data_IF_994227515152
#
_entry.id   IF_994227515152
#
_cell.length_a   1.000
_cell.length_b   1.000
_cell.length_c   1.000
_cell.angle_alpha   90.00
_cell.angle_beta   90.00
_cell.angle_gamma   90.00
#
_symmetry.space_group_name_H-M   'P 1'
#
loop_
_entity.id
_entity.type
_entity.pdbx_description
1 polymer ?
#
# COMPACT_ATOMS: atom_id res chain seq x y z
N UNK A 1 -11.39 19.61 -7.24
CA UNK A 1 -10.92 17.93 -6.34
C UNK A 1 -10.01 17.44 -6.16
N UNK A 2 -9.19 16.76 -7.11
CA UNK A 2 -8.18 15.95 -7.07
C UNK A 2 -6.62 17.13 -6.04
N UNK A 3 -6.74 18.16 -6.96
CA UNK A 3 -5.44 19.00 -6.18
C UNK A 3 -5.98 19.61 -4.96
N UNK A 4 -6.84 20.28 -4.75
CA UNK A 4 -7.38 20.97 -3.54
C UNK A 4 -7.66 19.82 -2.01
N UNK A 5 -8.80 18.55 -2.49
CA UNK A 5 -9.23 17.80 -1.54
C UNK A 5 -7.91 16.56 -1.34
N UNK A 6 -7.82 15.82 -2.38
CA UNK A 6 -6.91 14.73 -2.25
C UNK A 6 -5.76 14.66 -2.38
N UNK A 7 -5.17 15.67 -2.49
CA UNK A 7 -3.69 15.98 -2.68
C UNK A 7 -2.90 15.72 -1.22
N UNK A 8 -3.49 16.72 -0.68
CA UNK A 8 -2.80 16.64 1.10
C UNK A 8 -2.39 14.97 1.72
N UNK A 9 -3.69 14.30 1.11
CA UNK A 9 -3.54 12.86 1.43
C UNK A 9 -2.33 12.00 1.19
N UNK A 10 -2.54 12.34 -0.25
CA UNK A 10 -1.37 11.63 -1.35
C UNK A 10 0.20 12.13 -1.15
N UNK A 11 -0.09 13.54 -0.54
CA UNK A 11 1.68 13.92 -0.04
C UNK A 11 1.95 13.48 1.10
N UNK A 12 1.02 13.08 2.22
CA UNK A 12 1.36 12.70 3.64
C UNK A 12 1.72 11.40 3.38
N UNK A 13 0.97 10.54 2.53
CA UNK A 13 0.85 8.99 2.32
C UNK A 13 2.26 8.77 1.72
N UNK A 14 2.98 9.90 0.21
CA UNK A 14 4.19 9.66 -0.46
C UNK A 14 5.35 9.63 0.65
N UNK A 15 5.30 11.15 1.75
CA UNK A 15 6.46 11.51 2.46
C UNK A 15 6.45 9.68 3.18
N UNK A 16 5.19 9.58 3.99
CA UNK A 16 5.95 8.05 4.96
C UNK A 16 6.42 7.00 3.65
N UNK A 17 6.08 6.79 2.57
CA UNK A 17 6.19 5.93 1.41
C UNK A 17 7.93 6.04 1.33
N UNK A 18 8.28 7.27 1.15
CA UNK A 18 9.86 7.55 0.93
C UNK A 18 10.62 7.39 1.88
N UNK A 19 10.10 7.59 3.36
CA UNK A 19 10.88 7.33 4.20
C UNK A 19 11.24 5.73 4.73
N UNK A 20 9.79 5.04 4.50
CA UNK A 20 10.15 3.58 4.18
C UNK A 20 10.95 2.93 2.82
N UNK A 21 10.96 3.86 1.90
CA UNK A 21 11.82 3.71 0.57
C UNK A 21 10.61 2.62 -0.73
N UNK A 22 9.38 2.95 -0.20
CA UNK A 22 8.71 1.97 -0.21
C UNK A 22 7.58 2.43 -1.55
N UNK A 23 8.12 3.31 -1.85
CA UNK A 23 7.11 4.18 -2.96
C UNK A 23 8.41 5.08 -3.89
N UNK A 24 8.36 4.63 -5.38
CA UNK A 24 9.66 5.71 -6.15
C UNK A 24 9.35 6.79 -6.64
N UNK A 25 8.45 7.59 -5.74
CA UNK A 25 7.98 9.13 -6.36
C UNK A 25 7.96 10.19 -5.36
N UNK A 26 7.98 11.62 -5.74
CA UNK A 26 8.31 12.11 -5.00
C UNK A 26 7.37 13.77 -5.74
N UNK A 27 7.13 14.24 -4.63
CA UNK A 27 6.07 15.85 -5.09
C UNK A 27 7.16 16.86 -4.88
N UNK A 28 7.03 17.60 -6.38
CA UNK A 28 8.44 18.69 -6.28
C UNK A 28 7.27 19.67 -6.07
N UNK A 29 7.95 20.38 -4.97
CA UNK A 29 7.12 21.74 -4.52
C UNK A 29 7.42 22.71 -5.89
N UNK A 30 8.88 22.78 -6.72
CA UNK A 30 8.75 23.82 -7.51
C UNK A 30 7.92 23.81 -8.87
N UNK A 31 7.28 22.26 -9.42
CA UNK A 31 6.67 22.37 -10.40
C UNK A 31 5.37 21.78 -10.10
N UNK A 32 4.67 21.90 -8.49
CA UNK A 32 3.28 21.21 -8.55
C UNK A 32 2.89 19.42 -8.95
N UNK A 33 3.88 18.94 -9.08
CA UNK A 33 3.78 17.66 -10.21
C UNK A 33 4.50 16.54 -9.30
N UNK A 34 4.17 15.31 -9.61
CA UNK A 34 4.64 14.56 -9.10
C UNK A 34 5.85 14.03 -10.35
N UNK A 35 6.90 13.24 -9.35
CA UNK A 35 8.11 12.99 -10.60
C UNK A 35 8.59 11.74 -9.89
N UNK A 36 9.09 10.77 -10.47
CA UNK A 36 9.55 9.75 -10.08
C UNK A 36 11.58 10.58 -9.69
N UNK A 37 11.66 9.48 -7.99
CA UNK A 37 12.45 9.72 -7.80
C UNK A 37 14.00 9.79 -8.74
N UNK A 38 14.81 11.04 -8.35
CA UNK A 38 16.15 10.34 -8.96
C UNK A 38 17.21 9.85 -8.52
N UNK A 39 17.12 9.54 -6.53
CA UNK A 39 17.83 8.95 -6.35
C UNK A 39 17.93 7.05 -6.30
N UNK A 40 19.24 6.76 -6.80
CA UNK A 40 19.61 5.64 -7.44
C UNK A 40 19.13 4.27 -6.14
N UNK A 41 19.59 5.09 -4.79
CA UNK A 41 19.68 4.18 -4.10
C UNK A 41 18.25 3.33 -3.20
N UNK A 42 17.26 4.64 -3.17
CA UNK A 42 15.73 4.62 -3.45
C UNK A 42 14.94 3.62 -4.23
N UNK A 43 15.91 4.09 -5.29
CA UNK A 43 14.94 2.65 -6.77
C UNK A 43 15.35 1.18 -6.53
N UNK A 44 16.75 1.42 -6.22
CA UNK A 44 17.33 -0.32 -6.32
C UNK A 44 16.10 -1.09 -4.88
N UNK A 45 16.24 0.28 -3.98
CA UNK A 45 15.40 -0.54 -2.68
C UNK A 45 14.02 -0.70 -2.72
N UNK A 46 13.41 -0.39 -3.13
CA UNK A 46 12.18 -0.53 -3.85
C UNK A 46 11.87 -1.23 -5.04
N UNK A 47 13.29 -1.69 -5.77
CA UNK A 47 12.70 -2.98 -6.68
C UNK A 47 13.03 -4.02 -5.84
N UNK A 48 14.49 -4.33 -4.78
CA UNK A 48 14.38 -5.14 -3.58
C UNK A 48 13.32 -5.63 -3.24
N UNK A 49 12.72 -4.59 -2.62
CA UNK A 49 11.08 -4.61 -2.03
C UNK A 49 9.97 -5.57 -2.98
N UNK A 50 9.96 -4.99 -4.12
CA UNK A 50 8.90 -5.72 -4.82
C UNK A 50 9.70 -7.23 -4.95
N UNK A 51 10.77 -7.24 -5.64
CA UNK A 51 10.80 -8.71 -5.65
C UNK A 51 10.61 -9.48 -4.34
N UNK A 52 11.12 -9.18 -3.24
CA UNK A 52 10.81 -9.72 -1.91
C UNK A 52 9.16 -9.87 -1.70
N UNK A 53 8.59 -9.20 -2.12
CA UNK A 53 7.15 -9.02 -2.39
C UNK A 53 6.50 -10.03 -3.36
N UNK A 54 6.81 -10.72 -4.26
CA UNK A 54 6.40 -11.47 -4.60
C UNK A 54 7.50 -12.87 -4.52
N UNK A 55 8.25 -12.74 -3.89
CA UNK A 55 8.42 -14.47 -2.95
C UNK A 55 7.81 -14.69 -1.68
N UNK A 56 7.84 -13.63 -1.37
CA UNK A 56 6.61 -13.73 -0.55
C UNK A 56 4.97 -14.02 -0.76
N UNK A 57 4.51 -13.45 -1.45
CA UNK A 57 3.62 -13.83 -1.81
C UNK A 57 3.39 -15.54 -2.61
N UNK A 58 4.81 -16.05 -3.58
CA UNK A 58 4.17 -16.88 -3.88
C UNK A 58 4.79 -18.21 -2.71
N UNK A 59 6.00 -17.63 -1.69
CA UNK A 59 6.22 -18.94 -0.23
C UNK A 59 4.41 -19.19 0.61
N UNK A 60 3.64 -17.57 0.27
CA UNK A 60 2.54 -17.99 0.99
C UNK A 60 1.48 -18.94 0.24
N UNK A 61 1.75 -18.96 -1.23
CA UNK A 61 0.91 -19.95 -2.28
C UNK A 61 1.16 -20.83 -1.95
N UNK A 62 2.73 -21.24 -1.82
CA UNK A 62 3.30 -23.17 -1.79
C UNK A 62 3.03 -23.57 -0.32
N UNK A 63 2.72 -22.17 0.94
CA UNK A 63 2.45 -23.17 2.19
C UNK A 63 0.79 -23.43 2.03
N UNK A 64 0.11 -22.83 1.16
CA UNK A 64 -1.64 -22.97 1.31
C UNK A 64 -1.72 -24.13 0.53
N UNK A 65 -1.18 -24.52 -0.96
CA UNK A 65 -1.64 -25.68 -1.56
C UNK A 65 -0.13 -26.76 -0.63
N UNK A 66 0.36 -26.83 -0.47
CA UNK A 66 1.00 -28.32 0.32
C UNK A 66 1.17 -28.12 1.75
N UNK A 67 1.01 -27.19 2.48
CA UNK A 67 0.93 -27.48 4.04
C UNK A 67 0.54 -28.07 4.74
N UNK A 68 0.77 -28.06 5.51
CA UNK A 68 -0.03 -29.21 6.41
C UNK A 68 -1.40 -28.39 7.05
N UNK A 69 -1.99 -27.67 6.71
CA UNK A 69 -2.36 -26.65 7.24
C UNK A 69 -4.06 -27.23 7.53
N UNK A 70 -4.93 -26.92 8.71
CA UNK A 70 -5.97 -27.22 8.89
C UNK A 70 -6.98 -26.29 7.89
N UNK A 71 -7.95 -26.33 7.32
CA UNK A 71 -9.04 -26.24 6.26
C UNK A 71 -9.36 -24.53 7.26
N UNK A 72 -9.43 -24.77 8.25
CA UNK A 72 -9.69 -23.20 8.98
C UNK A 72 -8.73 -22.42 8.48
N UNK A 73 -7.51 -23.03 8.68
CA UNK A 73 -6.53 -21.83 8.61
C UNK A 73 -6.03 -22.16 7.15
N UNK A 74 -6.10 -22.68 6.36
CA UNK A 74 -6.14 -22.45 4.97
C UNK A 74 -6.77 -21.49 4.41
N UNK A 75 -8.01 -21.34 4.92
CA UNK A 75 -8.98 -20.06 4.88
C UNK A 75 -8.53 -18.84 5.01
N UNK A 76 -7.86 -18.55 6.62
CA UNK A 76 -7.31 -17.47 6.93
C UNK A 76 -6.08 -17.15 6.21
N UNK A 77 -5.27 -17.59 5.61
CA UNK A 77 -4.05 -17.45 5.13
C UNK A 77 -4.82 -17.44 3.59
N UNK A 78 -5.79 -17.97 3.09
CA UNK A 78 -5.90 -17.52 1.55
C UNK A 78 -6.57 -15.76 1.51
N UNK A 79 -7.68 -15.47 2.36
CA UNK A 79 -7.51 -13.61 2.86
C UNK A 79 -6.36 -13.17 2.37
N UNK A 80 -5.32 -13.38 3.43
CA UNK A 80 -3.80 -12.43 3.47
C UNK A 80 -3.09 -12.84 2.00
N UNK A 81 -3.11 -14.00 1.55
CA UNK A 81 -2.54 -14.00 0.36
C UNK A 81 -3.10 -13.23 -0.95
N UNK A 82 -4.40 -13.26 -0.62
CA UNK A 82 -5.61 -12.25 -1.84
C UNK A 82 -4.96 -10.91 -1.28
N UNK A 83 -4.65 -10.19 -0.20
CA UNK A 83 -4.45 -8.71 0.37
C UNK A 83 -2.64 -8.45 -0.35
N UNK A 84 -2.41 -9.47 0.13
CA UNK A 84 -0.72 -9.05 -0.71
C UNK A 84 -0.59 -9.12 -1.94
N UNK A 85 -1.11 -10.03 -2.94
CA UNK A 85 -1.42 -10.02 -4.36
C UNK A 85 -1.90 -8.91 -4.64
N UNK A 86 -3.30 -8.34 -4.49
CA UNK A 86 -3.92 -6.89 -4.62
C UNK A 86 -2.80 -6.02 -4.91
N UNK A 87 -2.25 -5.90 -3.01
CA UNK A 87 -1.06 -4.67 -3.59
C UNK A 87 0.30 -4.58 -4.18
N UNK A 88 0.29 -6.04 -4.25
CA UNK A 88 1.66 -6.63 -5.48
C UNK A 88 1.36 -5.83 -7.03
N UNK A 89 -0.04 -6.77 -7.24
CA UNK A 89 -0.31 -5.88 -8.78
C UNK A 89 -0.70 -4.42 -8.61
N UNK A 90 -1.03 -3.63 -7.17
CA UNK A 90 -1.17 -2.50 -7.14
C UNK A 90 -0.12 -1.38 -7.53
N UNK A 91 1.05 -1.93 -6.40
CA UNK A 91 2.38 -1.71 -6.47
C UNK A 91 3.77 -1.94 -7.79
N UNK A 92 3.15 -3.10 -8.85
CA UNK A 92 4.37 -3.26 -9.73
C UNK A 92 4.22 -2.65 -10.60
N UNK A 93 5.69 -2.10 -10.23
CA UNK A 93 6.04 -0.78 -11.33
C UNK A 93 7.31 -0.91 -11.20
N UNK A 94 8.04 -2.08 -11.69
CA UNK A 94 9.61 -2.40 -11.14
C UNK A 94 10.64 -1.45 -12.76
N UNK A 95 9.79 -1.30 -13.93
CA UNK A 95 10.36 -0.11 -14.95
C UNK A 95 10.47 1.10 -14.50
N UNK A 96 9.56 1.13 -13.38
CA UNK A 96 9.32 2.95 -13.02
C UNK A 96 8.49 3.62 -14.19
N UNK A 97 7.82 3.09 -14.92
CA UNK A 97 6.74 3.74 -15.62
C UNK A 97 5.69 4.80 -15.19
N UNK A 98 6.14 5.97 -15.90
CA UNK A 98 5.14 7.25 -15.44
C UNK A 98 4.09 7.21 -15.36
N UNK A 99 3.16 6.28 -16.22
CA UNK A 99 1.85 6.15 -16.37
C UNK A 99 0.79 6.55 -14.99
N UNK A 100 1.36 5.81 -13.80
CA UNK A 100 0.87 6.27 -12.62
C UNK A 100 0.63 7.58 -12.07
N UNK A 101 2.05 8.38 -12.54
CA UNK A 101 2.04 9.50 -11.96
C UNK A 101 1.59 10.49 -13.21
N UNK A 102 1.19 10.55 -14.29
CA UNK A 102 0.85 10.84 -15.14
C UNK A 102 -0.81 11.37 -15.28
N UNK A 103 -1.41 10.36 -14.99
CA UNK A 103 -2.71 10.19 -14.42
C UNK A 103 -3.00 11.26 -13.44
N UNK A 104 -2.68 11.25 -12.39
CA UNK A 104 -2.77 11.83 -11.32
C UNK A 104 -2.38 13.46 -11.61
N UNK A 105 -0.81 13.83 -12.30
CA UNK A 105 -0.62 15.01 -13.00
C UNK A 105 -1.47 15.61 -13.72
N UNK A 106 -2.13 14.71 -14.78
CA UNK A 106 -2.85 14.98 -15.57
C UNK A 106 -4.62 15.52 -15.18
N UNK A 107 -4.83 14.58 -14.14
CA UNK A 107 -6.08 15.30 -13.17
C UNK A 107 -5.75 16.79 -12.80
N UNK A 108 -5.05 16.95 -12.12
CA UNK A 108 -4.04 18.15 -11.09
C UNK A 108 -4.11 19.20 -12.23
N UNK A 109 -3.46 19.06 -13.29
CA UNK A 109 -3.77 20.08 -14.61
C UNK A 109 -5.12 20.52 -15.10
N UNK A 110 -5.76 19.43 -15.56
CA UNK A 110 -6.93 19.61 -15.66
C UNK A 110 -7.59 19.98 -14.59
N UNK A 111 -7.79 19.80 -14.09
CA UNK A 111 -8.41 20.77 -12.64
C UNK A 111 -8.06 21.95 -12.63
N UNK A 112 -6.85 22.63 -12.85
CA UNK A 112 -6.03 23.90 -12.79
C UNK A 112 -6.57 24.69 -13.57
N UNK A 113 -6.80 23.66 -14.87
CA UNK A 113 -7.78 24.45 -16.10
C UNK A 113 -8.90 25.18 -16.17
N UNK A 114 -9.87 23.58 -15.42
CA UNK A 114 -11.59 23.74 -14.89
C UNK A 114 -12.24 25.25 -14.14
N UNK A 115 -10.57 25.13 -13.28
CA UNK A 115 -10.84 26.09 -12.13
C UNK A 115 -11.15 27.76 -12.22
N UNK A 116 -9.86 27.21 -13.52
CA UNK A 116 -9.41 29.16 -13.79
C UNK A 116 -10.46 30.15 -14.75
N UNK A 117 -11.15 30.64 -14.00
CA UNK A 117 -12.37 31.77 -13.93
C UNK A 117 -13.68 31.07 -13.70
N UNK A 118 -13.89 30.20 -12.87
CA UNK A 118 -15.27 29.61 -12.54
C UNK A 118 -15.14 29.74 -10.88
N UNK A 119 -15.56 29.68 -9.84
CA UNK A 119 -15.92 29.96 -8.55
C UNK A 119 -15.66 28.48 -8.09
N UNK A 120 -14.78 28.51 -6.71
CA UNK A 120 -14.40 26.87 -6.28
C UNK A 120 -15.73 25.49 -6.44
N UNK A 121 -15.12 24.31 -7.16
CA UNK A 121 -15.79 23.60 -7.11
C UNK A 121 -16.70 22.82 -5.82
N UNK A 122 -18.02 23.38 -6.14
CA UNK A 122 -18.40 23.29 -4.70
C UNK A 122 -18.37 21.50 -4.20
N UNK A 123 -18.24 21.11 -2.81
CA UNK A 123 -18.57 19.68 -2.43
C UNK A 123 -19.53 19.12 -2.51
N UNK A 124 -19.19 18.08 -3.37
CA UNK A 124 -20.43 17.07 -3.44
C UNK A 124 -20.65 15.94 -2.12
N UNK A 125 -21.02 15.20 -1.93
CA UNK A 125 -21.43 13.83 -0.98
C UNK A 125 -20.10 13.04 -1.51
N UNK A 126 -19.76 12.89 -2.93
CA UNK A 126 -19.30 11.70 -3.15
C UNK A 126 -17.83 12.39 -2.71
N UNK A 127 -17.06 13.79 -2.81
CA UNK A 127 -16.12 14.08 -2.40
C UNK A 127 -16.14 13.71 -0.71
N UNK A 128 -16.94 14.51 -0.48
CA UNK A 128 -16.75 14.14 0.93
C UNK A 128 -16.65 12.38 1.49
N UNK A 129 -17.67 11.52 0.81
CA UNK A 129 -17.46 10.25 1.46
C UNK A 129 -15.61 10.03 0.87
N UNK A 130 -15.22 10.44 0.21
CA UNK A 130 -14.07 10.13 -0.92
C UNK A 130 -12.76 10.44 0.54
N UNK A 131 -12.96 11.48 1.03
CA UNK A 131 -12.30 11.92 2.16
C UNK A 131 -11.88 11.45 3.52
N UNK A 132 -13.50 10.91 3.63
CA UNK A 132 -13.69 9.71 4.76
C UNK A 132 -13.31 8.46 4.45
N UNK A 133 -13.15 8.10 3.25
CA UNK A 133 -12.55 6.40 2.78
C UNK A 133 -10.78 7.06 3.02
N UNK A 134 -10.05 8.10 2.77
CA UNK A 134 -8.86 8.17 2.46
C UNK A 134 -8.47 8.14 3.93
N UNK A 135 -8.93 8.71 4.96
CA UNK A 135 -8.99 8.86 6.24
C UNK A 135 -8.86 7.31 6.86
N UNK A 136 -9.99 6.81 6.77
CA UNK A 136 -10.44 5.41 6.99
C UNK A 136 -9.14 4.46 6.51
N UNK A 137 -8.68 4.29 5.19
CA UNK A 137 -7.84 3.72 4.36
C UNK A 137 -5.84 4.29 4.86
N UNK A 138 -6.16 5.19 5.81
CA UNK A 138 -4.62 5.84 5.95
C UNK A 138 -5.01 5.13 7.11
N UNK A 139 -5.35 4.99 8.27
CA UNK A 139 -5.42 4.45 9.67
C UNK A 139 -5.16 3.09 9.37
N UNK A 140 -5.77 2.54 8.88
CA UNK A 140 -6.30 0.82 8.31
C UNK A 140 -4.57 0.63 8.05
N UNK A 141 -4.26 1.05 6.78
CA UNK A 141 -2.88 0.78 6.49
C UNK A 141 -1.67 0.38 7.06
N UNK A 142 -1.78 1.07 8.85
CA UNK A 142 -0.70 0.94 9.87
C UNK A 142 -1.50 -0.13 10.99
N UNK A 143 -3.06 0.18 10.83
CA UNK A 143 -3.43 -1.15 11.92
C UNK A 143 -3.17 -2.66 11.08
N UNK A 144 -3.49 -2.69 9.94
CA UNK A 144 -3.23 -4.02 9.89
C UNK A 144 -2.22 -4.71 10.08
N UNK A 145 -0.85 -4.03 10.05
CA UNK A 145 0.61 -4.75 10.12
C UNK A 145 0.61 -4.89 11.87
N UNK A 146 -0.01 -4.03 12.29
CA UNK A 146 -0.26 -3.76 14.30
C UNK A 146 -0.89 -5.27 14.49
N UNK A 147 -2.27 -5.23 14.11
CA UNK A 147 -3.20 -6.52 13.86
C UNK A 147 -2.52 -7.89 13.77
N UNK A 148 -1.74 -7.39 12.60
CA UNK A 148 -0.71 -9.01 12.20
C UNK A 148 0.23 -9.24 13.40
N UNK A 149 0.87 -8.40 13.75
CA UNK A 149 2.11 -8.23 14.90
C UNK A 149 1.31 -8.81 15.88
N UNK A 150 0.40 -8.59 16.49
CA UNK A 150 -0.51 -8.78 17.55
C UNK A 150 -1.30 -10.65 17.43
N UNK A 151 -1.38 -10.79 16.10
CA UNK A 151 -1.78 -12.20 15.99
C UNK A 151 -0.77 -13.30 15.90
N UNK A 152 0.65 -13.20 15.50
CA UNK A 152 1.87 -13.27 15.52
C UNK A 152 2.28 -13.69 16.91
N UNK A 153 2.46 -12.83 18.15
CA UNK A 153 2.84 -12.79 19.34
C UNK A 153 2.15 -13.70 19.94
N UNK A 154 0.32 -13.82 19.62
CA UNK A 154 -0.62 -14.73 20.58
C UNK A 154 -0.47 -16.27 19.69
N UNK A 155 -0.40 -15.89 18.45
CA UNK A 155 -0.16 -17.68 17.95
C UNK A 155 0.82 -17.59 16.56
N UNK A 156 2.25 -18.08 16.86
CA UNK A 156 3.30 -17.80 16.20
C UNK A 156 2.59 -18.99 14.64
N UNK A 157 1.81 -19.88 15.26
CA UNK A 157 1.62 -21.12 14.15
C UNK A 157 0.01 -20.32 13.10
N UNK A 158 -0.57 -19.14 13.36
CA UNK A 158 -1.21 -18.93 12.30
C UNK A 158 -0.96 -18.29 11.17
N UNK A 159 -1.20 -18.61 9.87
CA UNK A 159 -0.91 -18.25 8.46
C UNK A 159 -1.55 -16.58 8.49
N UNK A 160 -0.62 -15.78 7.77
CA UNK A 160 0.09 -16.55 6.49
C UNK A 160 1.66 -15.79 6.99
N UNK A 161 2.21 -16.43 7.93
CA UNK A 161 3.32 -15.72 8.51
C UNK A 161 4.72 -16.76 8.27
N UNK A 162 5.61 -16.20 8.15
CA UNK A 162 6.87 -16.91 7.73
C UNK A 162 7.38 -18.15 8.57
N UNK A 163 6.28 -17.88 10.11
CA UNK A 163 6.80 -18.60 11.37
C UNK A 163 5.77 -19.61 11.74
N UNK A 164 4.81 -19.38 10.62
CA UNK A 164 3.71 -20.26 10.66
C UNK A 164 4.19 -21.91 9.35
N UNK A 165 5.17 -21.26 8.67
CA UNK A 165 5.53 -22.62 7.81
C UNK A 165 6.74 -23.33 8.36
N UNK A 166 7.08 -23.07 9.86
CA UNK A 166 7.97 -23.76 11.00
C UNK A 166 7.00 -25.25 11.39
N UNK A 167 8.05 -26.44 11.54
CA UNK A 167 6.80 -27.81 11.44
C UNK A 167 7.29 -27.22 13.49
N UNK A 168 7.70 -26.44 14.06
CA UNK A 168 7.95 -26.20 15.82
C UNK A 168 7.52 -25.16 15.79
N UNK A 169 6.77 -23.85 14.99
CA UNK A 169 6.26 -23.15 15.38
C UNK A 169 5.53 -23.13 16.92
N UNK A 170 4.75 -23.84 17.23
CA UNK A 170 4.16 -23.92 18.76
C UNK A 170 5.03 -23.95 19.55
N UNK A 171 6.10 -23.94 19.51
CA UNK A 171 7.55 -24.07 20.54
C UNK A 171 8.43 -22.80 20.52
N UNK A 172 7.72 -21.75 20.17
CA UNK A 172 8.30 -20.21 20.45
C UNK A 172 8.16 -19.87 21.20
N UNK A 173 9.23 -19.62 22.12
CA UNK A 173 9.67 -18.66 23.25
C UNK A 173 9.77 -17.74 22.85
N UNK A 174 9.22 -16.19 23.21
CA UNK A 174 10.05 -15.26 22.77
C UNK A 174 10.92 -14.54 24.34
N UNK A 175 10.90 -14.95 25.47
CA UNK A 175 11.35 -14.61 26.49
C UNK A 175 12.46 -15.38 26.70
N UNK A 176 13.19 -16.42 26.42
CA UNK A 176 14.55 -16.60 26.63
C UNK A 176 15.47 -16.16 25.76
N UNK A 177 15.43 -15.79 24.77
CA UNK A 177 17.11 -14.98 24.02
C UNK A 177 16.35 -14.55 22.54
N UNK A 178 16.79 -13.16 22.38
CA UNK A 178 17.19 -12.54 20.92
C UNK A 178 17.12 -13.43 20.15
N UNK A 179 16.77 -14.56 19.08
CA UNK A 179 17.28 -15.60 18.48
C UNK A 179 16.50 -15.34 16.89
N UNK A 180 16.48 -16.52 16.40
CA UNK A 180 16.73 -16.28 14.74
C UNK A 180 14.87 -16.14 14.59
N UNK A 181 14.05 -16.36 15.11
CA UNK A 181 12.37 -15.76 15.08
C UNK A 181 12.34 -14.47 15.66
N UNK A 182 12.79 -14.12 16.10
CA UNK A 182 12.51 -12.66 16.58
C UNK A 182 12.78 -11.97 15.28
N UNK A 183 14.19 -11.98 14.32
CA UNK A 183 14.18 -11.87 12.75
C UNK A 183 13.26 -11.82 12.27
N UNK A 184 12.93 -12.98 12.27
CA UNK A 184 11.74 -13.33 11.18
C UNK A 184 10.47 -12.50 11.31
N UNK A 185 10.30 -12.40 12.96
CA UNK A 185 8.84 -11.31 13.28
C UNK A 185 9.48 -9.82 12.82
N UNK A 186 10.69 -9.47 12.60
CA UNK A 186 11.16 -7.94 12.47
C UNK A 186 10.56 -8.28 10.92
N UNK A 187 11.49 -9.19 10.16
CA UNK A 187 11.14 -9.63 8.79
C UNK A 187 9.71 -9.28 8.13
N UNK A 188 8.77 -10.07 9.17
CA UNK A 188 7.37 -9.83 9.01
C UNK A 188 6.84 -8.29 8.85
N UNK A 189 7.01 -7.83 10.08
CA UNK A 189 6.91 -6.46 10.36
C UNK A 189 6.92 -5.67 9.14
N UNK A 190 8.16 -6.11 8.88
CA UNK A 190 8.76 -4.71 7.78
C UNK A 190 8.30 -4.90 6.64
N UNK A 191 8.17 -6.64 6.11
CA UNK A 191 7.39 -6.62 5.09
C UNK A 191 6.02 -6.02 5.10
N UNK A 192 5.20 -6.62 6.02
CA UNK A 192 3.74 -5.84 6.26
C UNK A 192 3.54 -4.12 5.59
N UNK A 193 4.17 -3.58 6.65
CA UNK A 193 4.19 -2.36 6.52
C UNK A 193 4.89 -1.64 5.30
N UNK A 194 5.67 -2.40 4.52
CA UNK A 194 6.34 -1.66 3.03
C UNK A 194 4.98 -2.01 2.25
N UNK A 195 4.97 -3.06 2.47
CA UNK A 195 3.80 -3.96 1.22
C UNK A 195 2.65 -3.11 1.23
N UNK A 196 1.73 -2.46 2.39
CA UNK A 196 0.67 -1.58 2.66
C UNK A 196 0.79 0.07 2.33
N UNK A 197 1.90 0.32 2.59
CA UNK A 197 2.00 1.69 2.30
C UNK A 197 2.34 1.86 0.56
N UNK A 198 3.36 0.73 0.45
CA UNK A 198 3.91 0.94 -1.09
C UNK A 198 2.34 0.64 -2.10
N UNK A 199 1.32 -0.62 -1.99
CA UNK A 199 0.43 -1.41 -2.51
C UNK A 199 -0.39 -0.47 -2.62
N UNK A 200 -0.96 0.38 -1.59
CA UNK A 200 -2.42 1.10 -1.32
C UNK A 200 -1.88 2.61 -1.95
N UNK A 201 -1.37 2.73 -2.75
CA UNK A 201 -0.96 4.35 -3.10
C UNK A 201 -1.71 4.20 -4.22
N UNK A 202 -1.12 3.38 -5.32
CA UNK A 202 -2.09 3.24 -6.61
C UNK A 202 -3.37 3.06 -6.42
N UNK A 203 -3.40 1.84 -5.89
CA UNK A 203 -4.87 1.60 -5.70
C UNK A 203 -5.98 3.21 -4.91
N UNK A 204 -5.37 3.46 -4.16
CA UNK A 204 -6.27 4.83 -3.51
C UNK A 204 -6.43 5.54 -4.22
N UNK A 205 -5.29 5.96 -4.84
CA UNK A 205 -5.19 7.41 -5.51
C UNK A 205 -4.59 8.10 -7.13
N UNK A 206 -4.85 6.09 -7.65
CA UNK A 206 -4.84 6.94 -9.31
C UNK A 206 -6.29 6.21 -9.42
N UNK A 207 -6.78 4.54 -8.99
CA UNK A 207 -7.51 4.08 -9.46
C UNK A 207 -9.55 4.60 -8.40
N UNK A 208 -9.78 4.45 -7.29
CA UNK A 208 -10.26 5.29 -6.26
C UNK A 208 -10.73 6.75 -6.45
N UNK A 209 -9.83 7.64 -6.03
CA UNK A 209 -9.98 8.76 -6.51
C UNK A 209 -9.85 9.61 -7.79
N UNK A 210 -9.21 8.50 -8.50
CA UNK A 210 -8.99 8.87 -10.28
C UNK A 210 -10.60 8.95 -10.84
N UNK A 211 -11.38 7.50 -10.28
CA UNK A 211 -12.93 7.50 -10.76
C UNK A 211 -14.04 8.62 -10.24
N UNK A 212 -13.81 8.99 -8.67
CA UNK A 212 -14.40 10.17 -7.87
C UNK A 212 -14.19 11.44 -9.26
N UNK A 213 -12.60 11.98 -9.20
CA UNK A 213 -12.38 12.81 -10.15
C UNK A 213 -13.14 13.12 -11.33
N UNK A 214 -12.73 11.63 -12.27
CA UNK A 214 -13.80 11.49 -13.52
C UNK A 214 -15.08 12.26 -13.41
N UNK A 215 -16.38 11.43 -12.03
CA UNK A 215 -17.62 11.26 -12.36
C UNK A 215 -18.13 12.62 -12.02
N UNK A 216 -16.59 13.33 -11.23
CA UNK A 216 -17.23 14.79 -10.79
C UNK A 216 -16.85 15.96 -12.23
N UNK A 217 -15.49 15.66 -12.89
CA UNK A 217 -15.36 16.53 -13.95
C UNK A 217 -16.03 16.14 -15.13
N UNK A 218 -17.12 15.24 -15.05
CA UNK A 218 -18.02 14.75 -16.32
C UNK A 218 -19.64 15.39 -15.62
N UNK A 219 -19.77 15.51 -14.44
CA UNK A 219 -20.99 15.96 -13.79
C UNK A 219 -20.67 18.03 -14.12
N UNK A 220 -19.63 18.93 -13.94
CA UNK A 220 -19.66 20.20 -14.77
C UNK A 220 -19.42 20.26 -16.22
N UNK A 221 -19.36 19.05 -17.00
CA UNK A 221 -19.44 19.07 -17.83
C UNK A 221 -20.79 19.20 -18.82
N UNK A 222 -21.62 18.41 -17.91
CA UNK A 222 -23.19 18.44 -18.12
C UNK A 222 -23.74 20.00 -18.10
#
# INVERSE_FOLDING_TARGET
MYSTYFLPFLVRHIKIGQKLKSIPYEFSQKSGKLVITKDRTRVWIYRVQIVLHLIYCIAMLGHLCFGTLTATKKFQGFVFFCMYTVMLCGRWNYDLNVASIQIINSAMDYEKKLVTGKSDLSVNLETKLMMHFLHLTFYSIFAVPIAKLGLILLDPCSPPFLLSMRGDCSSIDWTKSFGYQNLILIFDVLMDIHVFVGGSLEIVYNFFTGIVCLLNYFAVLR
#
